data_IF_376247355977
#
_entry.id   IF_376247355977
#
_cell.length_a   1.000
_cell.length_b   1.000
_cell.length_c   1.000
_cell.angle_alpha   90.00
_cell.angle_beta   90.00
_cell.angle_gamma   90.00
#
_symmetry.space_group_name_H-M   'P 1'
#
loop_
_entity.id
_entity.type
_entity.pdbx_description
1 polymer ?
#
# COMPACT_ATOMS: atom_id res chain seq x y z
N UNK A 1 -2.57 7.63 -9.14
CA UNK A 1 -1.51 7.79 -8.36
C UNK A 1 -1.41 7.54 -6.86
N UNK A 2 -0.26 6.80 -6.12
CA UNK A 2 -0.20 6.19 -5.13
C UNK A 2 -0.28 7.63 -4.16
N UNK A 3 -0.11 8.88 -4.81
CA UNK A 3 0.14 9.91 -3.91
C UNK A 3 -1.37 10.48 -3.47
N UNK A 4 -1.82 10.79 -4.33
CA UNK A 4 -3.15 11.21 -4.38
C UNK A 4 -3.94 10.83 -2.78
N UNK A 5 -4.02 9.97 -1.93
CA UNK A 5 -5.09 9.59 -0.71
C UNK A 5 -3.90 9.29 -0.12
N UNK A 6 -2.83 8.92 0.17
CA UNK A 6 -2.31 8.44 0.84
C UNK A 6 -1.73 9.19 2.59
N UNK A 7 -1.60 9.20 3.34
CA UNK A 7 -1.36 9.69 5.00
C UNK A 7 -0.18 8.83 5.28
N UNK A 8 0.54 9.57 5.93
CA UNK A 8 1.25 8.52 7.07
C UNK A 8 0.51 7.70 7.74
N UNK A 9 1.33 6.82 8.37
CA UNK A 9 1.22 6.04 9.52
C UNK A 9 1.17 7.00 10.56
N UNK A 10 0.94 6.89 11.75
CA UNK A 10 0.47 7.94 13.03
C UNK A 10 2.20 8.35 13.80
N UNK A 11 2.91 7.12 13.73
CA UNK A 11 3.87 7.01 14.20
C UNK A 11 5.02 7.83 13.46
N UNK A 12 4.80 7.83 12.39
CA UNK A 12 5.75 8.78 10.97
C UNK A 12 5.22 10.12 11.10
N UNK A 13 4.64 10.72 10.94
CA UNK A 13 3.36 11.60 11.10
C UNK A 13 4.90 13.21 10.41
N UNK A 14 5.78 13.45 11.57
CA UNK A 14 6.55 14.28 10.96
C UNK A 14 7.66 14.23 10.18
N UNK A 15 8.44 13.16 10.26
CA UNK A 15 9.79 13.08 9.76
C UNK A 15 9.34 11.99 8.19
N UNK A 16 9.64 12.92 7.09
CA UNK A 16 9.56 12.20 5.52
C UNK A 16 11.42 11.89 5.38
N UNK A 17 11.72 10.78 4.97
CA UNK A 17 12.86 10.64 4.63
C UNK A 17 12.67 10.07 2.64
N UNK A 18 13.27 11.08 2.06
CA UNK A 18 13.49 10.87 0.23
C UNK A 18 14.52 9.90 0.12
N UNK A 19 13.79 8.57 -0.52
CA UNK A 19 15.03 8.19 -1.26
C UNK A 19 15.29 7.96 -2.67
N UNK A 20 16.14 7.39 -3.44
CA UNK A 20 16.29 7.30 -4.90
C UNK A 20 15.62 6.14 -5.13
N UNK A 21 15.02 5.70 -6.28
CA UNK A 21 14.40 4.74 -6.76
C UNK A 21 15.67 3.41 -7.41
N UNK A 22 15.41 2.38 -7.49
CA UNK A 22 16.17 1.23 -7.93
C UNK A 22 15.75 0.65 -9.14
N UNK A 23 16.88 0.14 -9.52
CA UNK A 23 16.29 -1.10 -10.73
C UNK A 23 15.77 -2.45 -10.22
N UNK A 24 16.08 -3.14 -8.80
CA UNK A 24 15.55 -4.29 -8.28
C UNK A 24 13.98 -4.06 -7.22
N UNK A 25 13.12 -4.35 -7.46
CA UNK A 25 11.28 -4.23 -6.72
C UNK A 25 11.28 -5.50 -6.65
N UNK A 26 10.46 -5.49 -5.52
CA UNK A 26 9.95 -3.96 -4.83
C UNK A 26 11.29 -4.27 -3.86
N UNK A 27 11.21 -2.42 -3.52
CA UNK A 27 12.49 -1.83 -3.40
C UNK A 27 13.04 -2.36 -1.71
N UNK A 28 12.38 -3.22 -0.92
CA UNK A 28 12.94 -4.04 -0.01
C UNK A 28 13.99 -5.12 -0.69
N UNK A 29 13.99 -5.22 -1.61
CA UNK A 29 15.03 -6.46 -1.98
C UNK A 29 16.41 -5.84 -2.50
N UNK A 30 16.03 -4.45 -2.68
CA UNK A 30 17.62 -3.98 -3.48
C UNK A 30 18.18 -3.67 -2.18
N UNK A 31 19.86 -4.39 -3.13
CA UNK A 31 21.12 -4.42 -1.95
C UNK A 31 21.14 -2.43 -1.64
N UNK A 32 21.03 -1.80 -2.43
CA UNK A 32 20.72 -0.17 -1.97
C UNK A 32 20.02 0.27 -1.09
N UNK A 33 18.40 0.22 -1.39
CA UNK A 33 17.36 -0.07 0.19
C UNK A 33 17.89 -0.84 1.47
N UNK A 34 18.69 -1.79 1.14
CA UNK A 34 19.06 -2.15 2.57
C UNK A 34 20.20 -1.28 2.72
N UNK A 35 21.39 -0.76 2.03
CA UNK A 35 22.50 -0.04 2.65
C UNK A 35 21.40 1.45 3.17
N UNK A 36 20.52 1.80 2.90
CA UNK A 36 19.62 2.89 3.22
C UNK A 36 18.78 2.51 4.29
N UNK A 37 18.13 1.78 4.63
CA UNK A 37 17.43 1.10 5.64
C UNK A 37 18.00 0.99 7.30
N UNK A 38 19.29 0.04 6.55
CA UNK A 38 20.73 -0.21 8.07
C UNK A 38 21.49 1.46 8.26
N UNK A 39 21.44 2.50 7.15
CA UNK A 39 21.23 3.51 7.98
C UNK A 39 20.83 4.79 8.31
N UNK A 40 19.14 4.64 8.26
CA UNK A 40 18.04 4.60 8.56
C UNK A 40 17.67 4.55 10.39
N UNK A 41 17.42 3.01 10.51
CA UNK A 41 17.51 2.59 11.42
C UNK A 41 16.30 2.61 12.56
N UNK A 42 15.00 3.67 11.59
CA UNK A 42 14.41 3.96 13.00
C UNK A 42 12.91 3.36 12.01
N UNK A 43 11.83 2.92 12.84
CA UNK A 43 10.39 2.89 12.31
C UNK A 43 9.68 4.48 12.45
N UNK A 44 10.07 5.37 13.39
CA UNK A 44 9.34 6.16 13.08
C UNK A 44 9.33 7.47 11.88
N UNK A 45 9.96 7.14 10.75
CA UNK A 45 9.97 7.94 9.89
C UNK A 45 9.23 7.26 8.39
N UNK A 46 8.87 8.19 7.94
CA UNK A 46 8.19 8.09 6.76
C UNK A 46 9.15 7.80 5.42
N UNK A 47 9.59 6.52 4.75
CA UNK A 47 10.49 6.36 3.54
C UNK A 47 9.47 6.79 2.52
N UNK A 48 10.05 7.14 1.34
CA UNK A 48 9.20 7.53 0.18
C UNK A 48 10.02 7.14 -0.67
N UNK A 49 10.06 6.73 -1.50
CA UNK A 49 11.06 6.27 -3.04
C UNK A 49 10.13 7.39 -4.17
N UNK A 50 11.66 8.33 -4.38
CA UNK A 50 10.92 9.44 -5.68
C UNK A 50 11.47 8.38 -6.76
N UNK A 51 10.92 8.12 -7.75
CA UNK A 51 10.75 7.37 -9.17
C UNK A 51 9.69 8.46 -10.28
N UNK A 52 10.09 8.43 -11.03
CA UNK A 52 10.05 9.25 -12.63
C UNK A 52 8.96 8.71 -12.78
N UNK A 53 8.00 7.28 -13.00
CA UNK A 53 6.85 6.95 -13.69
C UNK A 53 6.31 6.96 -12.85
N UNK A 54 6.06 6.97 -11.10
CA UNK A 54 5.15 6.45 -10.26
C UNK A 54 5.13 7.68 -9.75
N UNK A 55 6.17 8.87 -9.58
CA UNK A 55 6.20 9.68 -8.80
C UNK A 55 6.77 9.29 -7.50
N UNK A 56 5.85 9.30 -6.16
CA UNK A 56 6.10 8.76 -4.86
C UNK A 56 5.50 7.58 -4.96
N UNK A 57 6.76 6.50 -4.30
CA UNK A 57 6.00 5.60 -3.52
C UNK A 57 6.57 5.56 -1.98
N UNK A 58 5.95 5.49 -1.23
CA UNK A 58 5.77 5.36 0.48
C UNK A 58 5.86 3.84 0.63
N UNK A 59 6.94 3.20 1.67
CA UNK A 59 7.50 2.09 1.99
C UNK A 59 6.76 1.14 1.92
N UNK A 60 5.40 1.37 2.67
CA UNK A 60 4.55 0.29 2.91
C UNK A 60 3.80 -0.25 1.78
N UNK A 61 3.75 0.91 -0.09
CA UNK A 61 2.88 0.54 -0.71
C UNK A 61 3.85 -0.06 -1.63
N UNK A 62 5.10 -0.33 -1.62
CA UNK A 62 5.98 -0.71 -2.52
C UNK A 62 5.54 -2.39 -2.93
N UNK A 63 4.93 -2.89 -2.59
CA UNK A 63 4.57 -4.62 -2.44
C UNK A 63 3.29 -4.53 -3.74
N UNK A 64 2.48 -3.23 -3.49
CA UNK A 64 1.45 -3.11 -4.16
C UNK A 64 1.91 -3.23 -5.79
N UNK A 65 0.82 -3.45 -6.89
CA UNK A 65 1.26 -3.66 -7.98
C UNK A 65 0.46 -1.36 -8.62
N UNK A 66 1.24 -1.36 -9.43
CA UNK A 66 2.77 -1.50 -10.15
C UNK A 66 4.03 -1.12 -9.43
N UNK A 67 3.96 -0.49 -8.65
CA UNK A 67 5.25 -0.35 -7.38
C UNK A 67 6.26 -1.28 -7.70
N UNK A 68 5.36 -2.63 -7.01
CA UNK A 68 6.34 -3.65 -6.71
C UNK A 68 6.98 -4.83 -8.22
N UNK A 69 6.54 -3.92 -9.55
CA UNK A 69 7.27 -4.70 -10.45
C UNK A 69 7.03 -3.70 -12.28
N UNK A 70 7.29 -2.73 -11.77
CA UNK A 70 7.21 -1.98 -13.24
C UNK A 70 8.72 -2.03 -13.35
N UNK A 71 9.14 -2.22 -15.05
CA UNK A 71 10.31 -2.40 -15.48
C UNK A 71 10.75 -0.92 -16.15
N UNK A 72 11.62 -0.01 -15.49
CA UNK A 72 11.64 1.21 -16.01
C UNK A 72 12.82 1.35 -16.19
N UNK A 73 14.31 1.52 -16.80
CA UNK A 73 15.76 1.68 -16.79
C UNK A 73 15.60 2.64 -15.96
N UNK A 74 16.89 2.76 -14.64
CA UNK A 74 16.82 4.03 -13.42
C UNK A 74 18.23 4.53 -14.37
N UNK A 75 17.89 5.53 -15.11
CA UNK A 75 19.38 6.12 -15.63
C UNK A 75 19.63 7.61 -14.55
N UNK A 76 18.91 7.22 -13.93
CA UNK A 76 19.84 9.03 -12.71
C UNK A 76 19.35 10.12 -13.15
N UNK A 77 19.28 10.19 -14.58
CA UNK A 77 18.63 11.66 -15.12
C UNK A 77 17.25 11.75 -14.86
N UNK A 78 17.19 13.13 -14.92
CA UNK A 78 15.62 13.69 -14.94
C UNK A 78 15.79 14.19 -15.70
N UNK A 79 14.81 14.48 -16.85
CA UNK A 79 14.46 15.85 -17.82
C UNK A 79 13.79 17.14 -16.86
N UNK A 80 13.69 18.23 -17.81
CA UNK A 80 13.46 19.12 -16.65
C UNK A 80 11.44 19.44 -16.53
N UNK A 81 11.03 18.64 -17.02
CA UNK A 81 9.05 18.24 -17.34
C UNK A 81 9.31 17.46 -15.46
N UNK A 82 10.30 16.66 -16.02
CA UNK A 82 9.97 15.44 -14.97
C UNK A 82 10.62 15.52 -13.49
N UNK A 83 11.16 16.27 -13.51
CA UNK A 83 12.06 17.77 -12.08
C UNK A 83 10.85 18.90 -11.52
N UNK A 84 9.95 18.92 -12.72
CA UNK A 84 8.93 20.18 -12.38
C UNK A 84 8.11 19.05 -11.64
N UNK A 85 7.56 18.04 -12.17
CA UNK A 85 6.20 16.99 -11.85
C UNK A 85 6.64 16.55 -10.09
N UNK A 86 7.81 16.26 -10.75
CA UNK A 86 8.55 15.36 -9.04
C UNK A 86 8.33 16.22 -7.57
N UNK A 87 8.99 17.49 -7.96
CA UNK A 87 9.01 18.65 -7.08
C UNK A 87 7.66 19.18 -6.52
N UNK A 88 6.81 19.34 -7.44
CA UNK A 88 5.19 19.42 -7.40
C UNK A 88 4.72 18.14 -6.39
N UNK A 89 4.92 17.26 -6.61
CA UNK A 89 4.55 15.95 -6.05
C UNK A 89 4.71 15.86 -4.87
N UNK A 90 6.05 16.32 -4.43
CA UNK A 90 7.04 15.93 -3.29
C UNK A 90 5.91 17.28 -2.15
N UNK A 91 6.20 18.61 -2.82
CA UNK A 91 5.65 19.34 -2.38
C UNK A 91 4.07 19.33 -1.90
N UNK A 92 3.10 18.91 -2.50
CA UNK A 92 1.51 18.43 -2.39
C UNK A 92 1.38 17.35 -1.29
N UNK A 93 2.70 16.21 -1.32
CA UNK A 93 2.46 15.61 -0.64
C UNK A 93 2.97 15.96 1.11
N UNK A 94 4.01 16.37 0.84
CA UNK A 94 4.80 17.22 2.18
C UNK A 94 3.54 17.99 3.10
N UNK A 95 3.16 18.96 2.39
CA UNK A 95 2.49 19.85 2.78
C UNK A 95 0.96 18.94 3.35
N UNK A 96 0.35 18.20 2.42
CA UNK A 96 -0.88 17.52 2.68
C UNK A 96 -0.67 16.66 4.18
N UNK A 97 0.24 15.76 4.24
CA UNK A 97 1.26 14.79 5.48
C UNK A 97 1.26 15.72 6.41
N UNK A 98 1.67 17.37 6.32
CA UNK A 98 1.49 17.73 7.64
C UNK A 98 3.19 17.23 8.46
N UNK A 99 4.22 16.83 7.26
CA UNK A 99 5.73 16.98 7.34
C UNK A 99 6.52 17.96 7.91
N UNK A 100 7.20 18.02 9.46
CA UNK A 100 7.85 19.53 9.58
C UNK A 100 9.45 19.08 9.66
N UNK A 101 9.53 18.02 9.06
CA UNK A 101 11.33 17.18 8.72
C UNK A 101 10.66 16.71 7.35
N UNK A 102 11.87 17.33 6.40
CA UNK A 102 12.06 15.99 4.71
C UNK A 102 13.55 16.07 4.95
N UNK A 103 13.72 14.75 4.99
CA UNK A 103 15.55 14.62 4.86
C UNK A 103 15.39 13.91 3.33
N UNK A 104 16.11 14.70 2.51
CA UNK A 104 16.15 14.43 1.11
C UNK A 104 17.32 13.73 0.64
N UNK A 105 17.59 12.32 0.51
CA UNK A 105 18.55 11.74 0.28
C UNK A 105 18.32 11.02 -1.25
N UNK A 106 17.23 11.53 -1.95
CA UNK A 106 16.83 11.57 -3.27
C UNK A 106 18.06 11.28 -4.71
N UNK A 107 18.22 12.89 -4.08
CA UNK A 107 19.24 13.76 -5.41
C UNK A 107 18.51 14.49 -6.03
N UNK A 108 16.83 14.64 -5.73
CA UNK A 108 16.65 15.45 -6.77
C UNK A 108 16.54 17.26 -5.55
N UNK A 109 16.82 18.11 -6.16
CA UNK A 109 16.76 19.44 -5.15
C UNK A 109 15.71 19.79 -5.23
N UNK A 110 15.42 20.41 -4.10
CA UNK A 110 13.85 20.68 -3.51
C UNK A 110 13.93 21.69 -2.61
N UNK A 111 13.28 22.46 -2.89
CA UNK A 111 12.69 23.78 -1.76
C UNK A 111 11.06 23.45 -1.45
N UNK A 112 10.77 23.14 -0.38
CA UNK A 112 9.33 23.40 -0.01
C UNK A 112 9.05 24.24 1.22
N UNK A 113 7.75 25.34 1.10
CA UNK A 113 7.54 26.35 2.20
C UNK A 113 7.19 25.81 3.05
N UNK A 114 7.40 26.43 4.42
CA UNK A 114 6.98 25.85 5.50
C UNK A 114 7.93 24.19 6.22
N UNK A 115 8.90 23.75 5.62
CA UNK A 115 8.98 22.53 6.15
C UNK A 115 10.48 22.51 6.09
N UNK A 116 11.10 22.18 7.17
CA UNK A 116 12.64 21.82 6.97
C UNK A 116 13.28 20.70 5.96
N UNK A 117 14.09 21.17 5.18
CA UNK A 117 14.58 20.20 4.04
C UNK A 117 16.14 20.09 4.03
N UNK A 118 16.32 18.57 4.43
CA UNK A 118 17.89 18.55 4.70
C UNK A 118 18.38 17.57 3.67
N UNK A 119 19.66 18.09 2.51
CA UNK A 119 19.82 17.13 1.99
C UNK A 119 21.28 16.45 2.31
N UNK A 120 20.90 14.97 2.27
CA UNK A 120 22.36 14.52 2.98
C UNK A 120 23.01 14.19 2.13
N UNK A 121 22.73 13.92 0.58
CA UNK A 121 23.58 13.97 -0.70
C UNK A 121 24.92 14.41 -0.81
N UNK A 122 24.46 15.81 -0.70
CA UNK A 122 25.61 17.16 -0.77
C UNK A 122 26.58 16.59 -2.17
N UNK A 123 26.23 16.42 -3.47
CA UNK A 123 26.61 16.38 -4.63
C UNK A 123 27.21 14.79 -4.86
N UNK A 124 27.39 13.83 -3.27
CA UNK A 124 27.76 12.80 -3.32
C UNK A 124 26.71 10.97 -3.56
N UNK A 125 27.50 10.29 -4.64
CA UNK A 125 26.09 8.82 -4.96
C UNK A 125 25.47 8.63 -3.63
N UNK A 126 23.92 7.79 -3.44
CA UNK A 126 23.51 7.80 -2.79
C UNK A 126 23.83 6.55 -1.84
N UNK A 127 24.72 5.67 -2.54
CA UNK A 127 25.04 4.37 -1.62
C UNK A 127 26.46 4.63 -1.06
N UNK A 128 27.29 6.08 -0.61
CA UNK A 128 28.68 6.26 -0.34
C UNK A 128 28.41 6.29 1.13
N UNK A 129 29.75 6.04 1.59
CA UNK A 129 30.18 6.03 3.10
C UNK A 129 29.29 7.57 3.27
N UNK A 130 29.74 8.38 3.32
CA UNK A 130 29.64 9.63 3.75
C UNK A 130 28.27 10.11 3.49
N UNK A 131 27.56 9.72 2.43
CA UNK A 131 26.08 10.07 2.20
C UNK A 131 25.49 9.39 2.95
N UNK A 132 25.56 8.01 3.64
CA UNK A 132 24.76 7.01 4.61
C UNK A 132 25.21 7.56 5.90
N UNK A 133 26.52 7.84 6.31
CA UNK A 133 26.77 8.43 7.33
C UNK A 133 25.77 9.76 7.58
N UNK A 134 25.94 10.65 7.05
CA UNK A 134 24.67 11.83 6.90
C UNK A 134 23.56 11.61 6.77
N UNK A 135 23.23 10.44 6.17
CA UNK A 135 21.62 9.89 6.22
C UNK A 135 21.22 9.81 7.77
N UNK A 136 22.14 8.72 8.29
CA UNK A 136 21.89 8.29 9.69
C UNK A 136 22.11 8.94 10.27
N UNK A 137 23.05 10.06 10.59
CA UNK A 137 22.93 11.13 11.61
C UNK A 137 21.42 12.31 11.55
N UNK A 138 21.52 12.65 10.79
CA UNK A 138 20.41 13.39 10.09
C UNK A 138 18.84 13.10 10.70
N UNK A 139 18.26 11.49 10.74
CA UNK A 139 17.55 10.90 11.05
C UNK A 139 17.56 11.03 12.56
N UNK A 140 18.70 10.39 13.03
CA UNK A 140 18.89 10.27 14.07
C UNK A 140 18.48 11.95 15.50
N UNK A 141 19.29 12.89 14.68
CA UNK A 141 18.87 14.03 14.86
C UNK A 141 17.49 14.75 15.11
N UNK A 142 16.80 14.26 14.03
CA UNK A 142 15.45 14.77 13.74
C UNK A 142 14.39 13.83 14.56
N UNK A 143 14.60 12.53 14.74
CA UNK A 143 14.11 11.72 15.80
C UNK A 143 14.12 12.20 16.72
N UNK A 144 15.25 12.50 17.91
CA UNK A 144 15.40 13.12 18.73
C UNK A 144 14.78 14.97 18.89
N UNK A 145 15.15 15.49 18.13
CA UNK A 145 14.17 17.01 17.87
C UNK A 145 12.61 16.84 18.05
N UNK A 146 11.88 15.90 17.19
CA UNK A 146 10.49 15.54 16.89
C UNK A 146 9.99 14.87 18.45
N UNK A 147 10.90 14.26 19.07
CA UNK A 147 10.91 13.07 20.23
C UNK A 147 10.07 12.17 19.70
N UNK A 148 10.25 11.62 18.61
CA UNK A 148 9.18 10.48 17.86
C UNK A 148 9.74 9.07 18.42
N UNK A 149 8.41 8.77 18.83
CA UNK A 149 8.33 6.93 19.33
C UNK A 149 8.76 6.14 18.20
N UNK A 150 9.84 5.62 19.03
CA UNK A 150 9.96 4.08 18.06
C UNK A 150 8.69 3.20 18.45
N UNK A 151 7.93 2.88 17.02
CA UNK A 151 6.95 2.08 17.34
C UNK A 151 7.37 0.41 17.68
N UNK A 152 6.58 -0.58 18.45
CA UNK A 152 6.97 -2.06 18.41
C UNK A 152 6.68 -2.63 17.31
N UNK A 153 8.04 -3.74 16.86
CA UNK A 153 7.70 -4.01 15.23
C UNK A 153 6.60 -4.63 14.88
N UNK A 154 5.66 -4.83 15.92
CA UNK A 154 4.27 -5.58 15.51
C UNK A 154 3.46 -4.62 15.47
N UNK A 155 3.34 -3.59 15.68
CA UNK A 155 2.36 -2.36 15.40
C UNK A 155 2.82 -1.50 14.28
N UNK A 156 3.68 -1.40 13.83
CA UNK A 156 4.76 -0.46 12.73
C UNK A 156 4.23 -1.70 11.66
N UNK A 157 3.88 -2.66 11.94
CA UNK A 157 4.05 -3.73 10.99
C UNK A 157 1.63 -4.12 10.64
N UNK A 158 1.58 -3.59 11.75
CA UNK A 158 -0.34 -3.42 11.74
C UNK A 158 -0.69 -2.23 10.86
N UNK A 159 0.56 -1.26 11.42
CA UNK A 159 -0.01 0.09 10.39
C UNK A 159 0.41 0.33 9.06
N UNK A 160 1.58 -0.22 8.82
CA UNK A 160 1.71 -0.88 7.10
C UNK A 160 0.33 -1.81 6.63
N UNK A 161 -0.14 -2.47 6.87
CA UNK A 161 -0.93 -3.49 6.59
C UNK A 161 -2.54 -2.50 6.41
N UNK A 162 -2.62 -1.81 7.55
CA UNK A 162 -3.37 -0.47 7.64
C UNK A 162 -3.47 0.64 6.20
N UNK A 163 -2.35 0.80 6.07
CA UNK A 163 -1.79 1.80 4.98
C UNK A 163 -2.30 1.50 3.86
N UNK A 164 -2.18 -0.17 3.33
CA UNK A 164 -1.95 -0.90 2.37
C UNK A 164 -3.95 -1.13 2.05
N UNK A 165 -4.95 -0.91 3.40
CA UNK A 165 -5.85 -1.18 2.98
C UNK A 165 -6.55 -0.13 2.72
N UNK A 166 -6.37 1.30 3.42
CA UNK A 166 -6.94 2.42 2.96
C UNK A 166 -6.70 2.50 1.90
N UNK A 167 -5.40 2.11 1.08
CA UNK A 167 -4.98 2.50 -0.14
C UNK A 167 -5.99 1.20 -1.24
N UNK A 168 -6.06 0.12 -0.76
CA UNK A 168 -7.04 -0.13 -1.70
C UNK A 168 -8.34 -0.51 -1.64
N UNK A 169 -8.78 -0.40 -0.53
CA UNK A 169 -10.67 -0.38 0.02
C UNK A 169 -10.63 0.90 0.50
N UNK A 170 -10.15 2.27 0.84
CA UNK A 170 -10.60 3.22 1.25
C UNK A 170 -10.94 3.03 3.30
N UNK A 171 -10.65 1.72 3.44
CA UNK A 171 -11.37 1.71 5.03
C UNK A 171 -9.90 0.51 5.43
N UNK A 172 -10.07 0.48 6.76
CA UNK A 172 -9.01 -0.20 7.80
C UNK A 172 -9.66 -0.37 8.80
N UNK A 173 -10.45 -0.27 9.12
CA UNK A 173 -11.39 -0.77 10.34
C UNK A 173 -11.54 -1.83 10.58
N UNK A 174 -11.55 -2.68 9.88
CA UNK A 174 -11.69 -4.20 9.84
C UNK A 174 -10.00 -4.73 10.62
N UNK A 175 -9.26 -4.29 10.64
CA UNK A 175 -7.91 -4.13 11.45
C UNK A 175 -7.50 -3.88 12.64
N UNK A 176 -8.81 -3.35 13.17
CA UNK A 176 -9.29 -2.90 14.35
C UNK A 176 -8.77 -4.37 15.56
N UNK A 177 -8.11 -3.91 16.63
CA UNK A 177 -7.90 -5.24 17.53
C UNK A 177 -7.18 -6.49 16.72
N UNK A 178 -6.63 -5.78 15.44
CA UNK A 178 -5.76 -7.03 15.15
C UNK A 178 -4.51 -7.12 14.97
N UNK A 179 -4.03 -8.16 15.02
CA UNK A 179 -2.16 -8.59 15.29
C UNK A 179 -1.92 -8.74 13.66
N UNK A 180 -1.06 -8.64 13.28
CA UNK A 180 0.27 -9.27 12.06
C UNK A 180 1.43 -9.49 12.01
N UNK A 181 1.47 -11.09 12.35
CA UNK A 181 2.59 -11.54 12.48
C UNK A 181 2.81 -11.95 10.71
N UNK A 182 4.26 -12.88 10.67
CA UNK A 182 5.33 -13.45 9.87
C UNK A 182 6.22 -12.52 9.28
N UNK A 183 6.52 -13.47 7.86
CA UNK A 183 8.01 -12.58 7.22
C UNK A 183 7.57 -12.44 6.19
N UNK A 184 7.76 -11.28 5.12
CA UNK A 184 7.95 -11.19 4.00
C UNK A 184 7.92 -13.04 2.68
N UNK A 185 7.60 -12.93 1.89
CA UNK A 185 6.41 -12.86 1.76
C UNK A 185 4.94 -13.50 2.45
N UNK A 186 5.10 -13.99 3.14
CA UNK A 186 3.91 -14.59 4.12
C UNK A 186 3.58 -13.85 5.24
N UNK A 187 2.47 -13.10 5.89
CA UNK A 187 1.76 -12.35 6.43
C UNK A 187 0.45 -13.18 6.55
N UNK A 188 0.68 -13.21 8.55
CA UNK A 188 -1.37 -13.54 8.47
C UNK A 188 -1.34 -12.61 9.16
N UNK A 189 -2.58 -12.72 9.02
CA UNK A 189 -3.47 -11.30 10.04
C UNK A 189 -4.58 -11.92 10.83
N UNK A 190 -4.86 -11.85 12.16
CA UNK A 190 -5.75 -13.04 13.34
C UNK A 190 -6.46 -11.62 14.04
N UNK A 191 -7.55 -11.77 14.49
CA UNK A 191 -7.91 -10.97 15.60
C UNK A 191 -8.59 -12.10 16.49
N UNK A 192 -8.66 -11.83 18.14
CA UNK A 192 -8.91 -12.76 19.17
C UNK A 192 -8.35 -14.24 19.01
N UNK A 193 -7.15 -14.10 18.18
CA UNK A 193 -6.62 -15.73 17.67
C UNK A 193 -6.91 -16.49 16.56
N UNK A 194 -8.32 -16.13 15.65
CA UNK A 194 -8.94 -16.33 14.89
C UNK A 194 -7.91 -15.48 13.17
N UNK A 195 -7.47 -16.12 12.03
CA UNK A 195 -7.32 -16.05 11.25
C UNK A 195 -8.10 -15.16 10.45
N UNK A 196 -7.91 -14.12 10.70
CA UNK A 196 -9.17 -13.24 9.52
C UNK A 196 -8.85 -12.88 8.19
N UNK A 197 -7.51 -12.71 7.75
CA UNK A 197 -6.65 -12.82 6.11
C UNK A 197 -5.67 -13.03 6.39
N UNK A 198 -5.01 -13.50 5.19
CA UNK A 198 -3.40 -13.86 5.09
C UNK A 198 -3.00 -12.13 3.80
N UNK A 199 -2.05 -12.43 3.65
CA UNK A 199 -1.56 -11.15 2.50
C UNK A 199 -0.85 -12.44 1.65
N UNK A 200 -1.47 -12.11 0.32
CA UNK A 200 -1.48 -12.62 -0.83
C UNK A 200 -0.05 -11.76 -1.68
N UNK A 201 0.80 -12.13 -1.99
CA UNK A 201 1.81 -11.42 -1.97
C UNK A 201 1.97 -11.55 -4.13
N UNK A 202 1.52 -12.44 -4.43
CA UNK A 202 1.83 -13.16 -5.83
C UNK A 202 0.84 -12.10 -6.30
N UNK A 203 -0.50 -11.80 -5.81
CA UNK A 203 -1.77 -11.02 -6.29
C UNK A 203 -1.50 -9.23 -5.51
N UNK A 204 -1.19 -9.15 -4.66
CA UNK A 204 -0.61 -8.19 -3.88
C UNK A 204 -1.62 -7.52 -3.29
N UNK A 205 -2.91 -8.24 -2.66
CA UNK A 205 -4.10 -8.27 -1.66
C UNK A 205 -4.44 -9.46 -0.52
N UNK A 206 -5.16 -8.86 0.00
CA UNK A 206 -5.74 -9.68 1.23
C UNK A 206 -6.48 -10.86 0.50
N UNK A 207 -6.32 -12.05 1.06
CA UNK A 207 -6.93 -13.02 0.89
C UNK A 207 -7.76 -13.52 2.42
N UNK A 208 -9.14 -12.88 2.23
CA UNK A 208 -10.30 -12.90 3.35
C UNK A 208 -10.69 -14.10 3.64
N UNK A 209 -10.73 -14.70 5.28
CA UNK A 209 -11.35 -15.63 5.53
C UNK A 209 -12.26 -15.46 5.85
N UNK A 210 -13.57 -16.20 6.07
CA UNK A 210 -15.12 -16.39 6.24
C UNK A 210 -15.13 -15.41 7.26
N UNK A 211 -14.97 -15.46 8.31
CA UNK A 211 -15.24 -14.86 9.84
C UNK A 211 -14.94 -13.53 9.69
N UNK A 212 -14.42 -12.65 8.62
CA UNK A 212 -14.11 -11.62 8.59
C UNK A 212 -15.59 -10.76 7.64
N UNK A 213 -15.87 -11.72 6.75
CA UNK A 213 -16.75 -11.28 5.46
C UNK A 213 -18.07 -10.56 6.11
N UNK A 214 -18.56 -10.69 7.31
CA UNK A 214 -19.94 -9.81 7.64
C UNK A 214 -19.48 -8.05 7.65
N UNK A 215 -18.10 -8.29 8.47
CA UNK A 215 -17.56 -6.60 8.63
C UNK A 215 -17.51 -6.43 7.62
N UNK A 216 -16.43 -6.46 6.52
CA UNK A 216 -16.50 -6.36 5.26
C UNK A 216 -17.39 -5.92 4.60
N UNK A 217 -18.65 -6.49 4.97
CA UNK A 217 -20.21 -5.85 4.33
C UNK A 217 -20.69 -5.02 4.84
N UNK A 218 -20.57 -5.04 5.94
CA UNK A 218 -21.00 -3.57 6.95
C UNK A 218 -20.22 -2.03 6.45
N UNK A 219 -19.31 -2.13 6.64
CA UNK A 219 -18.18 -1.35 5.71
C UNK A 219 -18.24 -0.98 4.54
N UNK A 220 -19.14 -1.78 3.67
CA UNK A 220 -18.99 -1.55 2.09
C UNK A 220 -17.79 -1.67 1.89
N UNK A 221 -16.73 -2.35 1.64
CA UNK A 221 -15.41 -2.33 1.97
C UNK A 221 -15.24 -3.16 0.45
N UNK A 222 -15.97 -3.85 -0.22
CA UNK A 222 -16.04 -4.97 -1.20
C UNK A 222 -16.90 -4.87 -2.09
N UNK A 223 -17.02 -4.81 -3.28
CA UNK A 223 -18.29 -5.13 -4.48
C UNK A 223 -19.17 -6.24 -3.57
N UNK A 224 -20.41 -6.30 -4.02
CA UNK A 224 -21.35 -7.43 -3.87
C UNK A 224 -22.08 -7.39 -5.32
N UNK A 225 -22.35 -8.68 -5.14
CA UNK A 225 -22.79 -9.44 -6.03
C UNK A 225 -24.50 -9.92 -5.71
N UNK A 226 -25.59 -9.66 -5.65
CA UNK A 226 -26.61 -10.22 -5.66
C UNK A 226 -27.36 -11.59 -6.69
N UNK A 227 -27.74 -12.59 -6.36
CA UNK A 227 -27.94 -14.14 -6.35
C UNK A 227 -29.62 -13.66 -6.95
N UNK A 228 -30.00 -14.08 -8.07
CA UNK A 228 -31.20 -14.18 -8.30
C UNK A 228 -31.92 -15.37 -7.08
N UNK A 229 -33.47 -14.51 -7.05
CA UNK A 229 -34.32 -15.04 -5.59
C UNK A 229 -34.32 -16.51 -5.75
N UNK A 230 -34.33 -16.98 -4.94
CA UNK A 230 -34.91 -19.17 -5.05
C UNK A 230 -33.57 -19.99 -5.43
N UNK A 231 -32.39 -19.07 -6.22
CA UNK A 231 -31.15 -19.97 -6.80
C UNK A 231 -30.42 -20.22 -5.45
N UNK A 232 -30.38 -21.97 -5.57
CA UNK A 232 -29.18 -22.12 -4.18
C UNK A 232 -28.07 -22.36 -4.79
N UNK A 233 -27.25 -21.39 -4.35
CA UNK A 233 -25.42 -21.27 -4.84
C UNK A 233 -24.91 -22.44 -4.61
N UNK A 234 -24.22 -22.77 -5.39
CA UNK A 234 -23.58 -24.08 -5.07
C UNK A 234 -22.26 -24.41 -5.78
N UNK A 235 -22.35 -23.25 -6.75
CA UNK A 235 -20.55 -22.73 -7.92
C UNK A 235 -19.96 -21.46 -7.79
N UNK A 236 -19.28 -21.60 -9.36
CA UNK A 236 -19.13 -20.13 -10.20
C UNK A 236 -20.67 -19.19 -10.24
N UNK A 237 -20.29 -17.81 -10.05
CA UNK A 237 -21.43 -16.77 -10.73
C UNK A 237 -20.99 -16.95 -11.99
N UNK A 238 -22.43 -16.91 -12.41
CA UNK A 238 -22.63 -16.58 -14.23
C UNK A 238 -23.57 -15.58 -14.60
N UNK A 239 -23.45 -15.04 -15.35
CA UNK A 239 -24.93 -14.16 -15.87
C UNK A 239 -26.14 -14.71 -15.94
N UNK A 240 -26.07 -16.01 -15.49
CA UNK A 240 -27.84 -16.23 -15.64
C UNK A 240 -28.33 -16.76 -14.01
N UNK A 241 -27.18 -16.63 -12.89
CA UNK A 241 -27.93 -16.81 -11.51
C UNK A 241 -27.25 -15.42 -10.69
N UNK A 242 -27.45 -14.10 -11.14
CA UNK A 242 -27.18 -13.04 -10.65
C UNK A 242 -28.10 -12.06 -11.13
N UNK A 243 -28.87 -11.39 -10.14
CA UNK A 243 -29.63 -10.43 -10.16
C UNK A 243 -29.00 -8.84 -10.44
N UNK A 244 -28.12 -9.08 -9.93
CA UNK A 244 -27.41 -7.54 -9.77
C UNK A 244 -25.85 -7.61 -9.34
N UNK A 245 -25.08 -6.41 -9.19
CA UNK A 245 -24.19 -6.29 -8.53
C UNK A 245 -23.47 -4.74 -8.45
N UNK A 246 -22.73 -4.20 -6.97
CA UNK A 246 -22.41 -3.23 -6.62
C UNK A 246 -20.76 -2.90 -7.30
N UNK A 247 -20.30 -1.73 -7.52
CA UNK A 247 -18.77 -1.47 -7.60
C UNK A 247 -18.76 -1.74 -8.84
N UNK A 248 -17.63 -2.04 -9.09
CA UNK A 248 -16.66 -2.05 -10.43
C UNK A 248 -15.51 -3.11 -10.56
N UNK A 249 -15.78 -4.37 -9.98
CA UNK A 249 -15.02 -5.52 -9.62
C UNK A 249 -14.59 -5.83 -11.13
N UNK A 250 -12.77 -5.83 -10.86
CA UNK A 250 -12.10 -6.08 -11.68
C UNK A 250 -11.26 -7.76 -11.83
N UNK A 251 -10.94 -8.21 -12.81
CA UNK A 251 -10.05 -9.91 -12.40
C UNK A 251 -9.36 -9.93 -11.36
N UNK A 252 -9.53 -10.62 -10.58
CA UNK A 252 -8.94 -11.26 -9.06
C UNK A 252 -9.53 -10.44 -8.34
N UNK A 253 -10.32 -9.37 -8.23
CA UNK A 253 -10.91 -8.94 -7.31
C UNK A 253 -11.97 -9.87 -6.23
N UNK A 254 -12.08 -10.19 -4.78
CA UNK A 254 -12.70 -10.00 -4.45
C UNK A 254 -14.77 -9.64 -4.13
N UNK A 255 -15.74 -10.07 -4.35
CA UNK A 255 -16.72 -9.90 -4.30
C UNK A 255 -17.78 -10.35 -3.19
N UNK A 256 -18.16 -9.99 -2.27
CA UNK A 256 -19.10 -10.32 -1.64
C UNK A 256 -20.74 -10.85 -2.29
N UNK A 257 -21.04 -12.06 -1.64
CA UNK A 257 -22.15 -12.85 -2.57
C UNK A 257 -23.26 -12.81 -1.70
N UNK A 258 -24.58 -11.69 -2.22
CA UNK A 258 -26.03 -11.74 -1.38
C UNK A 258 -27.09 -12.63 -2.02
N UNK A 259 -27.77 -12.39 -1.20
CA UNK A 259 -29.33 -13.29 -1.94
C UNK A 259 -30.07 -12.59 -0.78
N UNK A 260 -31.28 -11.83 -1.33
CA UNK A 260 -32.17 -11.31 -0.32
C UNK A 260 -31.96 -10.19 0.75
N UNK A 261 -30.72 -9.53 0.22
CA UNK A 261 -29.97 -8.78 1.55
C UNK A 261 -29.39 -9.51 2.41
N UNK A 262 -29.13 -11.11 2.43
CA UNK A 262 -28.39 -11.90 3.36
C UNK A 262 -27.19 -12.12 2.44
N UNK A 263 -26.18 -12.16 3.75
CA UNK A 263 -24.78 -12.78 2.95
C UNK A 263 -24.70 -14.26 3.31
N UNK A 264 -24.31 -14.53 1.76
CA UNK A 264 -24.12 -15.79 1.09
C UNK A 264 -22.49 -16.36 1.24
N UNK A 265 -21.59 -15.62 1.14
CA UNK A 265 -20.16 -15.72 1.20
C UNK A 265 -19.64 -14.85 0.51
N UNK A 266 -18.25 -15.28 -0.38
CA UNK A 266 -17.58 -14.46 -1.36
C UNK A 266 -17.31 -15.14 -1.97
N UNK A 267 -16.84 -14.45 -3.68
CA UNK A 267 -16.86 -15.11 -5.12
C UNK A 267 -15.34 -14.25 -5.42
N UNK A 268 -14.23 -14.77 -5.74
CA UNK A 268 -13.63 -14.17 -6.87
C UNK A 268 -13.75 -13.63 -8.29
N UNK A 269 -13.89 -12.47 -8.77
CA UNK A 269 -14.29 -11.98 -9.92
C UNK A 269 -12.69 -12.93 -11.02
N UNK A 270 -13.32 -13.32 -12.30
CA UNK A 270 -12.42 -14.18 -13.23
C UNK A 270 -12.54 -12.96 -14.47
N UNK A 271 -13.73 -12.22 -14.50
CA UNK A 271 -14.10 -11.49 -15.82
C UNK A 271 -14.18 -9.93 -14.90
N UNK A 272 -14.07 -9.33 -15.41
CA UNK A 272 -14.39 -7.69 -15.54
C UNK A 272 -15.33 -7.49 -15.42
N UNK A 273 -15.98 -6.27 -14.45
CA UNK A 273 -17.43 -5.88 -14.80
C UNK A 273 -18.43 -5.73 -15.80
N UNK A 274 -17.32 -4.46 -16.10
CA UNK A 274 -18.28 -4.47 -17.46
C UNK A 274 -18.32 -5.45 -18.81
N UNK A 275 -17.59 -6.66 -18.57
CA UNK A 275 -17.60 -7.73 -19.37
C UNK A 275 -19.10 -8.65 -18.91
N UNK A 276 -19.49 -8.43 -17.74
CA UNK A 276 -20.20 -9.58 -16.90
C UNK A 276 -22.15 -9.41 -17.63
N UNK A 277 -22.46 -8.53 -18.14
CA UNK A 277 -23.74 -8.70 -18.89
C UNK A 277 -23.80 -9.37 -20.18
N UNK A 278 -22.52 -9.55 -20.61
CA UNK A 278 -22.88 -10.60 -21.98
C UNK A 278 -21.13 -11.59 -21.85
N UNK A 279 -20.98 -12.08 -20.66
CA UNK A 279 -19.95 -13.06 -20.46
C UNK A 279 -20.08 -14.34 -20.75
N UNK A 280 -19.60 -15.09 -21.16
CA UNK A 280 -20.13 -16.58 -22.30
C UNK A 280 -20.17 -17.62 -20.89
N UNK A 281 -18.84 -17.11 -20.11
CA UNK A 281 -18.19 -17.71 -18.94
C UNK A 281 -18.67 -17.48 -17.52
N UNK A 282 -18.16 -18.05 -16.53
CA UNK A 282 -18.32 -17.34 -15.24
C UNK A 282 -17.58 -16.24 -15.20
N UNK A 283 -17.90 -15.48 -14.00
CA UNK A 283 -17.97 -14.39 -13.78
C UNK A 283 -16.91 -13.86 -12.92
N UNK A 284 -17.11 -14.38 -12.05
CA UNK A 284 -16.40 -14.68 -10.78
C UNK A 284 -16.40 -16.63 -9.63
N UNK A 285 -15.52 -17.00 -9.36
CA UNK A 285 -15.51 -18.24 -8.74
C UNK A 285 -15.68 -18.04 -7.63
N UNK A 286 -16.68 -19.17 -6.87
CA UNK A 286 -16.72 -19.49 -5.81
C UNK A 286 -15.62 -19.25 -5.28
N UNK A 287 -15.83 -18.53 -3.59
CA UNK A 287 -14.43 -19.30 -2.35
C UNK A 287 -14.58 -19.36 -1.22
N UNK A 288 -16.00 -18.47 -0.90
CA UNK A 288 -16.01 -19.25 0.33
C UNK A 288 -17.80 -19.43 0.51
N UNK A 289 -18.22 -20.28 1.45
CA UNK A 289 -20.47 -20.37 1.04
C UNK A 289 -20.12 -20.44 2.67
N UNK A 290 -21.17 -19.57 3.31
CA UNK A 290 -21.82 -19.44 4.24
C UNK A 290 -22.79 -20.17 4.78
#
# INVERSE_FOLDING_TARGET
>A
SIGSGWTPMPHQSEIAVLLPCSATKPYRRSPSHRKFRDAIASRAVSEIMVTAPLGLVPRELEILWPASSYDIPVTGEWDMDELHIIRKMVSDVVSRAGFDIVINHSGVELTIDGCNVIDTRMGDTAGSQESLKRLSEEVQSATKEANALEPKRGVALLESFRSISRHLYEDDTWLDGAKVSGRAPNYRITLDGDQIAVWDSSKGRFAFSKSVLPVLLENKMLPTVDLVEGHTWTGDLFTSNIAGFTGSPCIGDEVLVLQAGALRGSARAVASSWEWPAAPGALARARHRL
#
